data_IF_691661068413
#
_entry.id   IF_691661068413
#
_cell.length_a   1.000
_cell.length_b   1.000
_cell.length_c   1.000
_cell.angle_alpha   90.00
_cell.angle_beta   90.00
_cell.angle_gamma   90.00
#
_symmetry.space_group_name_H-M   'P 1'
#
loop_
_entity.id
_entity.type
_entity.pdbx_description
1 polymer ?
#
# COMPACT_ATOMS: atom_id res chain seq x y z
N UNK A 1 0.35 0.27 -11.68
CA UNK A 1 0.17 0.28 -10.06
C UNK A 1 1.33 0.41 -9.55
N UNK A 2 1.93 1.39 -8.48
CA UNK A 2 3.21 1.01 -8.07
C UNK A 2 3.28 0.33 -6.53
N UNK A 3 2.31 0.53 -6.30
CA UNK A 3 2.34 -0.67 -4.52
C UNK A 3 0.84 -0.94 -4.83
N UNK A 4 0.47 -2.49 -3.33
CA UNK A 4 -0.39 -2.59 -2.92
C UNK A 4 -0.71 -3.42 -1.55
N UNK A 5 -1.74 -3.32 -1.21
CA UNK A 5 -2.47 -3.25 -0.09
C UNK A 5 -3.39 -4.83 -0.07
N UNK A 6 -2.45 -5.68 0.19
CA UNK A 6 -2.57 -7.38 0.77
C UNK A 6 -3.50 -7.41 1.54
N UNK A 7 -5.25 -7.67 1.72
CA UNK A 7 -6.33 -7.78 2.49
C UNK A 7 -6.28 -9.80 2.59
N UNK A 8 -5.52 -9.91 4.27
CA UNK A 8 -6.30 -11.45 4.44
C UNK A 8 -7.20 -11.07 5.67
N UNK A 9 -7.53 -12.61 5.88
CA UNK A 9 -8.78 -12.67 7.05
C UNK A 9 -7.76 -13.20 8.15
N UNK A 10 -8.34 -12.59 9.26
CA UNK A 10 -7.47 -13.02 10.96
C UNK A 10 -8.14 -14.08 11.12
N UNK A 11 -9.14 -14.94 10.89
CA UNK A 11 -9.59 -15.89 10.97
C UNK A 11 -8.97 -17.59 10.17
N UNK A 12 -8.83 -16.88 8.77
CA UNK A 12 -8.17 -17.83 7.78
C UNK A 12 -7.03 -17.84 7.75
N UNK A 13 -6.73 -16.59 7.79
CA UNK A 13 -4.94 -16.38 7.25
C UNK A 13 -5.18 -16.65 6.13
N UNK A 14 -3.63 -17.10 5.37
CA UNK A 14 -3.58 -16.85 3.70
C UNK A 14 -4.25 -18.55 3.45
N UNK A 15 -5.05 -17.73 2.45
CA UNK A 15 -5.72 -18.94 1.39
C UNK A 15 -5.16 -19.08 0.38
N UNK A 16 -5.37 -20.04 -0.79
CA UNK A 16 -5.23 -20.50 -1.75
C UNK A 16 -5.08 -19.37 -2.75
N UNK A 17 -6.42 -18.72 -2.64
CA UNK A 17 -6.77 -17.55 -4.04
C UNK A 17 -5.81 -15.90 -3.46
N UNK A 18 -5.37 -15.97 -1.80
CA UNK A 18 -4.25 -14.92 -1.48
C UNK A 18 -2.88 -14.98 -2.46
N UNK A 19 -2.88 -16.88 -2.52
CA UNK A 19 -1.40 -17.30 -2.85
C UNK A 19 -1.47 -16.55 -4.48
N UNK A 20 -2.22 -16.66 -4.85
CA UNK A 20 -2.33 -16.72 -6.47
C UNK A 20 -2.48 -15.29 -7.09
N UNK A 21 -2.58 -14.47 -6.07
CA UNK A 21 -2.81 -12.71 -6.31
C UNK A 21 -1.36 -12.35 -5.83
N UNK A 22 -1.06 -13.15 -4.66
CA UNK A 22 0.54 -12.29 -3.96
C UNK A 22 1.61 -13.13 -4.95
N UNK A 23 1.32 -14.08 -6.02
CA UNK A 23 1.83 -14.59 -6.84
C UNK A 23 2.14 -13.24 -7.82
N UNK A 24 1.55 -12.69 -8.39
CA UNK A 24 1.34 -11.27 -9.39
C UNK A 24 1.64 -10.63 -9.17
N UNK A 25 1.35 -10.23 -7.39
CA UNK A 25 1.84 -8.61 -6.78
C UNK A 25 3.76 -9.17 -7.23
N UNK A 26 3.99 -10.08 -7.04
CA UNK A 26 5.57 -10.35 -6.94
C UNK A 26 5.89 -10.65 -8.21
N UNK A 27 5.86 -11.27 -9.16
CA UNK A 27 6.36 -10.92 -10.94
C UNK A 27 6.01 -9.42 -11.58
N UNK A 28 5.19 -8.76 -10.70
CA UNK A 28 5.10 -7.39 -10.99
C UNK A 28 6.49 -6.92 -10.05
N UNK A 29 6.90 -7.12 -9.27
CA UNK A 29 7.63 -6.32 -8.28
C UNK A 29 6.91 -5.35 -7.33
N UNK A 30 5.81 -5.58 -7.09
CA UNK A 30 4.61 -4.56 -6.52
C UNK A 30 5.64 -4.36 -4.77
N UNK A 31 5.64 -3.31 -4.72
CA UNK A 31 6.01 -3.29 -2.91
C UNK A 31 4.40 -3.41 -2.03
N UNK A 32 4.59 -4.32 -0.82
CA UNK A 32 2.55 -4.41 -0.31
C UNK A 32 3.24 -4.34 0.98
N UNK A 33 2.14 -3.94 1.28
CA UNK A 33 1.68 -3.62 2.51
C UNK A 33 0.37 -4.30 3.06
N UNK A 34 0.49 -5.81 4.27
CA UNK A 34 -0.56 -6.54 4.65
C UNK A 34 -1.25 -5.93 5.61
N UNK A 35 -2.78 -6.07 5.28
CA UNK A 35 -3.69 -6.26 5.81
C UNK A 35 -4.51 -7.22 6.52
N UNK A 36 -4.29 -7.09 8.29
CA UNK A 36 -5.23 -8.58 8.38
C UNK A 36 -6.66 -8.15 9.18
N UNK A 37 -7.53 -8.30 7.80
CA UNK A 37 -8.59 -7.66 8.32
C UNK A 37 -9.82 -8.40 8.90
N UNK A 38 -10.96 -7.96 9.06
CA UNK A 38 -11.94 -8.89 10.40
C UNK A 38 -11.72 -9.65 11.24
N UNK A 39 -10.96 -8.61 12.08
CA UNK A 39 -10.56 -9.04 14.06
C UNK A 39 -11.60 -8.91 14.36
N UNK A 40 -12.52 -8.68 14.24
CA UNK A 40 -13.64 -8.85 15.02
C UNK A 40 -14.63 -10.05 14.95
N UNK A 41 -13.87 -10.53 14.38
CA UNK A 41 -14.75 -12.09 13.90
C UNK A 41 -14.63 -13.40 15.02
N UNK A 42 -15.29 -14.10 15.63
CA UNK A 42 -15.01 -15.08 16.43
C UNK A 42 -13.84 -16.19 15.76
N UNK A 43 -12.82 -16.35 16.33
CA UNK A 43 -12.10 -17.15 16.25
C UNK A 43 -10.87 -16.18 15.34
N UNK A 44 -10.61 -14.85 15.35
CA UNK A 44 -9.86 -13.70 14.50
C UNK A 44 -8.38 -14.49 15.34
N UNK A 45 -7.17 -14.50 14.97
CA UNK A 45 -6.66 -14.93 15.89
C UNK A 45 -5.09 -14.08 14.66
N UNK A 46 -4.85 -13.25 15.18
CA UNK A 46 -3.62 -12.07 14.22
C UNK A 46 -2.11 -12.71 14.16
N UNK A 47 -1.92 -13.42 15.31
CA UNK A 47 -0.24 -13.91 15.36
C UNK A 47 -0.63 -15.67 14.31
N UNK A 48 -1.65 -16.38 14.27
CA UNK A 48 -1.59 -17.71 13.49
C UNK A 48 -1.59 -16.69 11.72
N UNK A 49 -2.48 -15.37 11.54
CA UNK A 49 -2.59 -14.72 10.54
C UNK A 49 -1.43 -14.83 9.89
N UNK A 50 -0.12 -13.86 10.77
CA UNK A 50 1.32 -13.56 10.45
C UNK A 50 1.97 -14.59 10.53
N UNK A 51 1.71 -15.85 10.66
CA UNK A 51 2.46 -17.13 11.09
C UNK A 51 2.30 -17.11 9.27
N UNK A 52 0.64 -17.51 9.20
CA UNK A 52 0.27 -18.13 7.62
C UNK A 52 0.92 -16.97 6.42
N UNK A 53 1.11 -15.60 6.77
CA UNK A 53 2.18 -15.26 5.57
C UNK A 53 3.31 -15.59 5.55
N UNK A 54 4.18 -15.69 6.94
CA UNK A 54 5.49 -16.18 6.52
C UNK A 54 5.09 -17.62 6.24
N UNK A 55 4.76 -18.67 6.08
CA UNK A 55 4.36 -19.78 5.68
C UNK A 55 4.41 -20.21 4.57
N UNK A 56 3.09 -19.83 3.94
CA UNK A 56 2.67 -20.07 2.40
C UNK A 56 2.79 -18.83 1.42
N UNK A 57 3.20 -17.41 1.90
CA UNK A 57 3.77 -16.20 1.36
C UNK A 57 4.99 -16.57 0.95
N UNK A 58 6.03 -17.23 2.18
CA UNK A 58 7.39 -17.50 1.73
C UNK A 58 8.33 -15.94 2.20
N UNK A 59 7.53 -15.52 2.84
CA UNK A 59 8.04 -13.73 2.87
C UNK A 59 8.28 -13.12 4.41
N UNK A 60 9.10 -12.19 4.38
CA UNK A 60 9.38 -11.59 6.16
C UNK A 60 8.82 -10.62 6.45
N UNK A 61 7.47 -11.30 7.00
CA UNK A 61 6.23 -10.21 7.49
C UNK A 61 7.36 -9.34 8.70
N UNK A 62 6.62 -7.98 9.03
CA UNK A 62 7.22 -6.68 10.05
C UNK A 62 6.18 -6.89 10.87
N UNK A 63 5.87 -6.97 11.69
CA UNK A 63 4.28 -6.43 12.89
C UNK A 63 4.64 -5.13 12.80
N UNK A 64 3.74 -4.07 12.49
CA UNK A 64 3.62 -2.82 12.87
C UNK A 64 2.72 -2.30 13.74
N UNK A 65 1.33 -3.34 13.69
CA UNK A 65 0.71 -3.38 15.00
C UNK A 65 0.17 -4.37 15.35
N UNK A 66 -0.21 -3.95 17.33
CA UNK A 66 -0.85 -5.02 17.40
C UNK A 66 -1.98 -5.19 17.88
N UNK A 67 -3.05 -6.16 17.99
CA UNK A 67 -4.02 -5.90 17.99
C UNK A 67 -4.95 -6.23 19.54
N UNK A 68 -5.48 -5.21 19.84
CA UNK A 68 -6.17 -5.46 21.26
C UNK A 68 -7.45 -6.13 21.66
N UNK A 69 -7.71 -6.75 22.25
CA UNK A 69 -8.91 -7.62 22.78
C UNK A 69 -9.60 -7.70 24.19
N UNK A 70 -10.46 -7.48 24.29
CA UNK A 70 -10.61 -7.78 25.85
C UNK A 70 -10.81 -8.61 26.53
N UNK A 71 -11.22 -9.27 27.70
CA UNK A 71 -11.36 -10.48 28.09
C UNK A 71 -12.54 -11.08 27.32
N UNK A 72 -13.51 -10.78 26.62
CA UNK A 72 -14.25 -11.44 26.14
C UNK A 72 -13.79 -11.87 24.33
N UNK A 73 -12.70 -11.73 24.19
CA UNK A 73 -11.94 -11.70 22.80
C UNK A 73 -12.79 -11.15 22.11
N UNK A 74 -13.58 -9.97 22.25
CA UNK A 74 -13.59 -8.75 21.35
C UNK A 74 -12.51 -7.69 20.99
N UNK A 75 -12.65 -7.52 19.62
CA UNK A 75 -11.77 -6.29 19.07
C UNK A 75 -11.66 -5.21 19.67
N UNK A 76 -11.29 -4.46 20.43
CA UNK A 76 -10.68 -2.78 20.76
C UNK A 76 -10.12 -1.96 19.98
N UNK A 77 -9.36 -2.21 19.43
CA UNK A 77 -8.30 -1.69 18.78
C UNK A 77 -6.95 -2.13 18.82
N UNK A 78 -5.59 -1.26 18.76
CA UNK A 78 -4.81 -1.66 17.93
C UNK A 78 -3.68 -0.87 18.94
N UNK A 79 -2.35 -1.38 18.78
CA UNK A 79 -1.45 -0.63 19.49
C UNK A 79 -0.17 -0.55 18.33
N UNK A 80 -0.23 0.90 18.31
CA UNK A 80 0.81 1.18 16.80
C UNK A 80 2.64 0.89 17.79
N UNK A 81 3.04 0.26 17.23
CA UNK A 81 4.77 0.10 17.76
C UNK A 81 5.41 1.42 17.62
N UNK A 82 5.81 2.00 16.08
CA UNK A 82 6.38 2.53 15.74
C UNK A 82 5.92 4.00 16.50
N UNK A 83 4.89 4.64 16.47
CA UNK A 83 3.70 5.98 17.42
C UNK A 83 3.99 5.78 18.89
N UNK A 84 4.38 4.38 19.13
CA UNK A 84 4.07 3.90 20.66
C UNK A 84 2.87 4.24 21.05
N UNK A 85 1.62 4.18 20.38
CA UNK A 85 0.16 4.92 20.65
C UNK A 85 -0.22 3.38 20.96
N UNK A 86 -1.50 3.47 21.94
CA UNK A 86 -2.76 2.32 22.12
C UNK A 86 -3.86 3.19 21.11
N UNK A 87 -4.68 2.64 20.23
CA UNK A 87 -5.48 3.14 19.55
C UNK A 87 -7.03 2.17 20.17
N UNK A 88 -8.02 2.94 20.70
CA UNK A 88 -8.70 2.09 21.64
C UNK A 88 -10.31 2.57 20.84
N UNK A 89 -11.24 1.98 20.92
CA UNK A 89 -12.49 2.12 20.02
C UNK A 89 -13.28 1.61 21.00
N UNK A 90 -14.00 2.20 21.36
CA UNK A 90 -15.23 2.27 22.94
C UNK A 90 -16.65 1.34 21.96
N UNK A 91 -17.62 1.16 22.75
CA UNK A 91 -18.74 0.40 22.01
C UNK A 91 -20.08 1.49 21.26
N UNK A 92 -19.50 2.48 22.03
CA UNK A 92 -20.62 3.34 21.57
C UNK A 92 -20.11 4.12 19.99
N UNK A 93 -18.75 4.02 19.49
CA UNK A 93 -18.20 4.38 18.50
C UNK A 93 -18.27 3.30 17.53
N UNK A 94 -19.44 3.37 16.93
CA UNK A 94 -20.38 2.55 16.07
C UNK A 94 -19.35 3.03 14.60
N UNK A 95 -18.87 3.66 14.47
CA UNK A 95 -18.89 4.26 13.32
C UNK A 95 -17.03 4.24 13.20
N UNK A 96 -15.99 4.32 14.43
CA UNK A 96 -15.21 4.28 14.64
C UNK A 96 -14.09 5.74 14.06
N UNK A 97 -14.75 7.03 14.66
CA UNK A 97 -14.45 8.17 14.46
C UNK A 97 -13.35 8.55 15.39
N UNK A 98 -13.86 8.32 16.38
CA UNK A 98 -13.35 8.92 18.35
C UNK A 98 -12.95 7.95 19.17
N UNK A 99 -11.63 7.45 18.28
CA UNK A 99 -10.85 6.55 19.59
C UNK A 99 -10.02 7.30 20.52
N UNK A 100 -10.60 6.75 21.48
CA UNK A 100 -9.37 6.77 22.63
C UNK A 100 -7.62 6.45 22.21
N UNK A 101 -7.36 7.69 21.92
CA UNK A 101 -5.75 7.45 22.00
C UNK A 101 -4.82 7.99 23.43
N UNK A 102 -3.55 7.12 23.60
CA UNK A 102 -2.84 7.34 24.65
C UNK A 102 -1.25 6.66 24.22
N UNK A 103 -0.57 7.22 25.18
CA UNK A 103 0.78 6.28 25.06
C UNK A 103 0.39 4.93 25.63
N UNK A 104 1.15 4.00 24.71
CA UNK A 104 1.01 2.90 25.42
C UNK A 104 1.73 2.41 26.74
N UNK A 105 2.55 2.96 27.35
CA UNK A 105 2.92 3.16 28.64
C UNK A 105 1.32 3.06 29.47
N UNK A 106 0.71 4.04 29.39
CA UNK A 106 -0.06 4.25 29.92
C UNK A 106 -1.45 3.42 30.05
N UNK A 107 -1.15 2.20 29.20
CA UNK A 107 -1.96 1.00 29.38
C UNK A 107 -2.21 0.12 30.77
N UNK A 108 -3.37 0.09 30.96
CA UNK A 108 -3.45 -0.91 32.37
C UNK A 108 -3.50 -2.11 32.14
N UNK A 109 -2.78 -2.74 31.37
CA UNK A 109 -2.58 -4.10 31.08
C UNK A 109 -1.49 -4.44 31.10
N UNK A 110 -0.42 -4.85 32.06
CA UNK A 110 0.73 -5.51 32.27
C UNK A 110 0.98 -6.74 31.01
N UNK A 111 -0.05 -7.51 30.55
CA UNK A 111 0.02 -8.48 29.57
C UNK A 111 0.46 -7.83 27.99
N UNK A 112 -0.43 -6.59 27.55
CA UNK A 112 -0.23 -6.12 26.26
C UNK A 112 0.87 -5.11 26.41
N UNK A 113 1.41 -4.44 27.68
CA UNK A 113 2.78 -3.78 27.53
C UNK A 113 3.82 -5.05 27.00
N UNK A 114 3.86 -5.95 27.85
CA UNK A 114 4.96 -6.76 27.64
C UNK A 114 4.63 -7.38 26.44
N UNK A 115 3.47 -7.73 25.76
CA UNK A 115 3.77 -8.09 24.12
C UNK A 115 3.66 -6.57 23.40
N UNK A 116 4.07 -5.99 23.62
CA UNK A 116 4.15 -4.81 23.07
C UNK A 116 6.09 -4.47 23.15
N UNK A 117 6.42 -4.67 24.01
CA UNK A 117 8.17 -4.58 24.40
C UNK A 117 8.61 -5.64 23.33
N UNK A 118 8.51 -6.99 23.72
CA UNK A 118 8.86 -7.88 22.85
C UNK A 118 8.45 -7.70 21.48
N UNK A 119 7.38 -7.76 20.89
CA UNK A 119 7.10 -7.09 19.39
C UNK A 119 7.57 -5.87 19.12
N UNK A 120 8.14 -4.95 19.85
CA UNK A 120 9.09 -3.66 19.44
C UNK A 120 10.58 -4.37 19.30
N UNK A 121 10.92 -5.05 20.20
CA UNK A 121 12.15 -5.84 20.17
C UNK A 121 12.18 -6.67 18.51
N UNK A 122 11.56 -7.66 18.52
CA UNK A 122 11.26 -7.96 17.50
C UNK A 122 11.31 -7.39 16.08
N UNK A 123 10.58 -6.01 16.33
CA UNK A 123 10.55 -5.21 15.03
C UNK A 123 11.75 -4.44 14.63
N UNK A 124 12.46 -4.38 15.74
CA UNK A 124 13.50 -3.66 15.55
C UNK A 124 14.84 -4.14 15.35
N UNK A 125 15.01 -5.41 15.25
CA UNK A 125 15.66 -6.63 15.14
C UNK A 125 15.63 -6.60 13.44
N UNK A 126 14.31 -7.20 13.31
CA UNK A 126 13.86 -6.98 12.28
C UNK A 126 14.57 -6.52 10.85
N UNK A 127 14.28 -4.96 11.31
CA UNK A 127 14.02 -3.78 10.63
C UNK A 127 16.09 -3.58 10.69
N UNK A 128 16.75 -4.06 11.40
CA UNK A 128 18.34 -3.88 11.79
C UNK A 128 18.84 -4.57 10.43
N UNK A 129 18.28 -5.90 10.24
CA UNK A 129 19.01 -6.85 9.11
C UNK A 129 18.62 -5.72 7.78
N UNK A 130 17.81 -4.85 7.72
CA UNK A 130 17.48 -4.54 6.59
C UNK A 130 18.31 -3.09 6.37
N UNK A 131 18.72 -2.30 7.69
CA UNK A 131 18.84 -0.90 7.34
C UNK A 131 20.45 -1.09 8.45
N UNK A 132 21.37 -0.85 7.97
CA UNK A 132 22.67 -0.52 8.87
C UNK A 132 22.63 0.97 9.93
N UNK A 133 21.82 1.16 9.62
CA UNK A 133 21.66 2.82 10.31
C UNK A 133 20.79 2.88 11.32
N UNK A 134 20.03 1.23 11.19
CA UNK A 134 19.10 1.00 12.49
C UNK A 134 20.06 -0.14 13.41
N UNK A 135 20.49 -0.79 12.72
CA UNK A 135 21.45 -1.57 13.37
C UNK A 135 22.43 -1.03 14.16
N UNK A 136 23.39 0.21 13.62
CA UNK A 136 24.09 1.18 14.89
C UNK A 136 23.10 1.16 15.84
N UNK A 137 22.32 1.85 15.64
CA UNK A 137 21.58 2.49 17.34
C UNK A 137 21.35 1.45 17.96
N UNK A 138 20.48 0.45 17.64
CA UNK A 138 19.99 -0.91 18.18
C UNK A 138 21.42 -1.40 18.99
N UNK A 139 22.42 -2.31 18.54
CA UNK A 139 24.00 -2.17 19.15
C UNK A 139 24.34 -1.04 20.00
N UNK A 140 24.10 0.32 20.07
CA UNK A 140 24.73 1.41 20.94
C UNK A 140 23.59 1.49 21.97
N UNK A 141 22.45 0.48 21.95
CA UNK A 141 21.21 0.66 23.24
C UNK A 141 20.34 1.94 22.82
N UNK A 142 20.69 3.14 21.66
CA UNK A 142 19.79 4.02 21.00
C UNK A 142 18.74 3.60 20.41
N UNK A 143 17.15 4.25 21.03
CA UNK A 143 16.53 4.06 20.47
C UNK A 143 16.09 4.80 19.65
N UNK A 144 15.83 4.06 18.41
CA UNK A 144 15.40 5.39 17.02
C UNK A 144 14.41 6.32 16.63
N UNK A 145 14.85 7.45 16.36
CA UNK A 145 13.68 8.42 16.19
C UNK A 145 12.75 8.11 15.19
N UNK A 146 10.99 7.97 15.35
CA UNK A 146 9.87 7.71 14.42
C UNK A 146 10.21 7.95 13.27
N UNK A 147 10.67 8.74 12.88
CA UNK A 147 11.20 9.22 11.71
C UNK A 147 12.17 8.76 10.64
N UNK A 148 13.31 8.04 11.43
CA UNK A 148 14.74 6.90 11.15
C UNK A 148 13.44 5.88 10.63
N UNK A 149 13.12 5.65 11.80
CA UNK A 149 12.29 3.93 11.74
C UNK A 149 11.60 4.15 10.46
N UNK A 150 10.06 5.12 10.09
CA UNK A 150 9.60 4.94 9.17
C UNK A 150 10.33 4.72 8.04
N UNK A 151 11.53 6.04 7.74
CA UNK A 151 12.22 5.95 6.46
C UNK A 151 13.16 5.06 6.54
N UNK A 152 13.15 4.08 7.01
CA UNK A 152 14.05 2.27 6.99
C UNK A 152 13.10 1.56 6.65
N UNK A 153 12.11 1.26 7.31
CA UNK A 153 10.48 0.51 6.87
C UNK A 153 10.48 0.85 5.31
N UNK A 154 10.19 1.88 5.13
CA UNK A 154 9.62 2.29 3.50
C UNK A 154 10.81 1.79 2.59
N UNK A 155 12.00 2.04 2.91
CA UNK A 155 12.72 1.79 2.08
C UNK A 155 12.86 0.58 2.04
N UNK A 156 12.65 -0.23 2.84
CA UNK A 156 12.93 -1.73 3.34
C UNK A 156 11.58 -2.44 2.88
N UNK A 157 10.40 -1.88 2.41
CA UNK A 157 9.21 -2.21 2.11
C UNK A 157 9.27 -1.98 -0.02
N UNK A 158 10.35 -0.90 -0.05
CA UNK A 158 10.29 -0.57 -1.47
C UNK A 158 10.65 -1.49 -2.14
N UNK A 159 12.07 -2.02 -1.54
CA UNK A 159 12.82 -3.17 -1.65
C UNK A 159 12.65 -4.12 -1.82
N UNK A 160 10.77 -4.75 -0.91
CA UNK A 160 10.84 -5.95 -0.92
C UNK A 160 11.15 -6.81 -0.13
N UNK A 161 12.32 -6.19 0.96
CA UNK A 161 12.94 -6.73 1.89
C UNK A 161 11.77 -7.51 3.14
N UNK A 162 11.24 -7.13 3.30
CA UNK A 162 9.89 -6.95 4.39
C UNK A 162 8.28 -6.64 3.88
N UNK A 163 7.87 -6.72 5.14
CA UNK A 163 6.43 -6.42 4.46
C UNK A 163 5.69 -5.91 5.53
N UNK A 164 5.51 -4.40 5.89
CA UNK A 164 4.80 -4.34 6.89
C UNK A 164 3.43 -5.20 6.97
N UNK A 165 2.49 -5.22 8.45
CA UNK A 165 1.61 -6.25 8.86
C UNK A 165 1.14 -5.35 9.78
N UNK A 166 -0.58 -4.93 9.40
CA UNK A 166 -1.47 -3.82 10.19
C UNK A 166 -2.42 -5.13 10.00
N UNK A 167 -3.63 -4.67 11.13
CA UNK A 167 -4.88 -5.08 11.59
C UNK A 167 -5.83 -4.44 11.38
N UNK A 168 -7.09 -4.46 11.86
CA UNK A 168 -8.58 -4.38 11.85
C UNK A 168 -9.74 -4.78 11.54
N UNK A 169 -11.07 -4.33 12.08
CA UNK A 169 -11.95 -4.57 11.56
C UNK A 169 -12.91 -3.48 10.66
N UNK A 170 -12.54 -3.29 9.39
CA UNK A 170 -13.20 -2.44 8.40
C UNK A 170 -14.39 -2.55 8.40
N UNK A 171 -15.59 -3.74 8.81
CA UNK A 171 -16.91 -3.42 8.99
C UNK A 171 -17.00 -2.10 10.00
N UNK A 172 -16.40 -1.87 10.70
CA UNK A 172 -16.73 -1.14 12.18
C UNK A 172 -15.44 0.04 12.44
N UNK A 173 -15.05 0.33 11.00
CA UNK A 173 -14.25 1.40 10.49
C UNK A 173 -13.04 1.06 11.60
N UNK A 174 -12.85 0.16 12.35
CA UNK A 174 -11.62 0.33 13.23
C UNK A 174 -10.40 -0.46 12.35
N UNK A 175 -9.48 0.68 12.74
CA UNK A 175 -7.87 0.21 12.50
C UNK A 175 -7.34 0.76 10.99
N UNK A 176 -8.38 0.88 9.62
CA UNK A 176 -8.35 1.73 8.90
C UNK A 176 -7.49 3.01 8.61
N UNK A 177 -7.77 3.31 9.66
CA UNK A 177 -7.02 4.80 9.39
C UNK A 177 -5.49 4.66 9.68
N UNK A 178 -4.80 3.69 9.78
CA UNK A 178 -3.80 3.31 10.74
C UNK A 178 -3.23 2.66 9.29
N UNK A 179 -3.86 1.64 8.52
CA UNK A 179 -3.62 1.21 7.00
C UNK A 179 -3.73 2.48 6.06
N UNK A 180 -4.11 3.44 6.11
CA UNK A 180 -4.12 4.43 4.89
C UNK A 180 -3.12 5.67 5.36
N UNK A 181 -2.60 5.69 6.79
CA UNK A 181 -1.15 5.98 7.14
C UNK A 181 0.23 5.19 6.77
N UNK A 182 -0.06 4.19 6.87
CA UNK A 182 0.80 2.91 6.11
C UNK A 182 0.85 3.21 4.72
N UNK A 183 -0.17 3.45 3.92
CA UNK A 183 0.23 3.25 2.49
C UNK A 183 0.57 4.72 2.24
N UNK A 184 0.60 5.75 2.72
CA UNK A 184 1.40 6.82 2.22
C UNK A 184 2.77 6.64 2.66
N UNK A 185 3.34 5.97 4.09
CA UNK A 185 4.34 6.61 5.01
C UNK A 185 4.82 5.58 3.76
N UNK A 186 4.59 4.34 4.06
CA UNK A 186 5.52 3.12 3.40
C UNK A 186 5.85 2.89 1.93
N UNK A 187 4.40 3.01 1.12
CA UNK A 187 4.61 2.48 -0.19
C UNK A 187 4.94 3.04 -0.93
N UNK A 188 5.64 2.94 -2.26
CA UNK A 188 6.07 3.93 -3.05
C UNK A 188 5.59 5.16 -3.85
N UNK A 189 5.35 6.26 -4.45
CA UNK A 189 5.20 7.21 -4.87
C UNK A 189 5.52 6.98 -6.36
N UNK A 190 4.70 7.50 -7.32
CA UNK A 190 5.18 7.36 -8.53
C UNK A 190 6.75 7.69 -9.28
N UNK A 191 6.73 8.41 -8.53
CA UNK A 191 8.61 9.06 -8.59
C UNK A 191 9.51 7.67 -7.77
N UNK A 192 9.18 6.79 -7.50
CA UNK A 192 9.69 5.86 -6.83
C UNK A 192 9.88 4.59 -8.01
N UNK A 193 9.65 4.68 -9.02
CA UNK A 193 8.92 3.83 -9.92
C UNK A 193 10.45 3.68 -11.09
N UNK A 194 11.28 2.37 -11.16
CA UNK A 194 12.03 1.89 -11.79
C UNK A 194 12.03 2.90 -13.02
N UNK A 195 12.99 3.53 -13.98
CA UNK A 195 13.12 3.59 -15.62
C UNK A 195 12.86 2.45 -15.95
N UNK A 196 12.44 2.77 -17.27
CA UNK A 196 11.97 1.57 -18.17
C UNK A 196 12.17 1.45 -19.71
N UNK A 197 12.45 0.91 -20.15
CA UNK A 197 13.38 0.16 -21.27
C UNK A 197 11.81 0.46 -22.65
N UNK A 198 12.21 1.51 -23.44
CA UNK A 198 11.28 1.38 -24.63
C UNK A 198 12.04 0.84 -25.84
N UNK A 199 11.48 0.22 -26.62
CA UNK A 199 11.94 0.00 -27.96
C UNK A 199 11.44 0.61 -28.67
N UNK A 200 12.11 1.96 -29.22
CA UNK A 200 11.84 2.54 -30.90
C UNK A 200 11.52 1.98 -32.10
N UNK A 201 10.87 2.39 -33.17
CA UNK A 201 10.34 1.56 -34.72
C UNK A 201 11.86 1.57 -35.12
N UNK A 202 12.35 2.18 -35.00
CA UNK A 202 13.87 1.59 -35.60
C UNK A 202 14.87 0.50 -34.90
N UNK A 203 14.13 -0.46 -33.60
CA UNK A 203 14.68 -1.56 -33.11
C UNK A 203 15.51 -1.23 -31.87
N UNK A 204 16.04 0.10 -32.29
CA UNK A 204 16.93 0.34 -31.28
C UNK A 204 16.06 0.96 -29.70
N UNK A 205 16.18 0.51 -28.27
CA UNK A 205 16.33 0.96 -26.98
C UNK A 205 16.59 2.04 -26.66
N UNK A 206 15.91 2.58 -26.16
CA UNK A 206 16.07 3.75 -25.05
C UNK A 206 15.35 3.54 -23.63
N UNK A 207 16.13 3.80 -22.32
CA UNK A 207 15.95 3.76 -21.41
C UNK A 207 15.06 5.42 -20.96
N UNK A 208 13.99 5.15 -20.55
CA UNK A 208 13.22 6.34 -20.23
C UNK A 208 13.36 6.77 -18.60
N UNK A 209 13.67 7.36 -18.12
CA UNK A 209 13.29 7.43 -16.48
C UNK A 209 12.00 8.82 -16.32
N UNK A 210 11.56 8.13 -15.16
CA UNK A 210 10.37 8.94 -14.65
C UNK A 210 10.70 10.37 -14.91
N UNK A 211 11.51 10.84 -14.67
CA UNK A 211 11.86 12.45 -14.66
C UNK A 211 11.79 12.76 -15.96
N UNK A 212 12.15 11.97 -16.66
CA UNK A 212 12.19 13.07 -18.11
C UNK A 212 11.08 13.03 -18.97
N UNK A 213 10.63 14.45 -18.81
CA UNK A 213 9.29 15.46 -19.15
C UNK A 213 9.35 15.06 -20.50
N UNK A 214 10.14 14.75 -21.36
CA UNK A 214 10.56 15.34 -22.62
C UNK A 214 9.89 14.02 -23.58
N UNK A 215 9.55 12.93 -23.08
CA UNK A 215 8.64 12.17 -23.74
C UNK A 215 7.65 11.05 -22.59
N UNK A 216 6.35 11.70 -23.13
CA UNK A 216 4.94 11.03 -22.67
C UNK A 216 5.14 9.41 -23.05
N UNK A 217 4.62 9.02 -21.97
CA UNK A 217 4.08 7.64 -22.33
C UNK A 217 3.24 6.95 -20.81
N UNK A 218 1.99 6.55 -21.55
CA UNK A 218 0.64 5.76 -20.95
C UNK A 218 0.61 4.31 -21.45
N UNK A 219 -0.42 3.78 -20.68
CA UNK A 219 -0.19 2.24 -20.56
C UNK A 219 -1.82 2.53 -20.77
N UNK A 220 -2.43 2.43 -21.66
CA UNK A 220 -4.22 1.61 -21.76
C UNK A 220 -4.12 0.21 -21.19
N UNK A 221 -5.21 0.23 -20.03
CA UNK A 221 -5.31 -1.17 -18.97
C UNK A 221 -6.93 -1.35 -19.15
N UNK A 222 -7.99 -0.54 -19.42
CA UNK A 222 -8.83 -1.01 -19.11
C UNK A 222 -9.94 -0.43 -20.21
N UNK A 223 -10.80 -0.93 -20.92
CA UNK A 223 -11.83 -0.30 -21.67
C UNK A 223 -13.02 -0.13 -21.44
N UNK A 224 -14.23 0.43 -21.67
CA UNK A 224 -15.23 0.40 -20.20
C UNK A 224 -16.21 1.26 -21.53
N UNK A 225 -17.97 1.55 -21.90
CA UNK A 225 -18.66 1.83 -22.70
C UNK A 225 -19.58 2.79 -21.26
N UNK A 226 -19.12 4.00 -21.20
CA UNK A 226 -20.14 5.05 -20.74
C UNK A 226 -21.52 4.98 -21.37
N UNK A 227 -22.14 5.27 -20.75
CA UNK A 227 -23.90 5.49 -21.42
C UNK A 227 -23.94 6.68 -22.23
N UNK A 228 -23.25 8.40 -21.84
CA UNK A 228 -23.49 8.97 -22.17
C UNK A 228 -21.97 9.58 -22.76
N UNK A 229 -20.84 8.58 -22.82
CA UNK A 229 -19.73 9.29 -23.54
C UNK A 229 -18.97 8.55 -24.54
N UNK A 230 -19.73 7.55 -24.65
CA UNK A 230 -19.37 6.43 -25.36
C UNK A 230 -18.00 5.86 -24.74
N UNK A 231 -17.24 5.16 -25.34
CA UNK A 231 -15.53 4.15 -24.94
C UNK A 231 -14.79 5.17 -23.96
N UNK A 232 -14.38 5.00 -22.89
CA UNK A 232 -13.43 5.05 -22.33
C UNK A 232 -12.49 4.17 -22.04
N UNK A 233 -11.27 4.81 -22.46
CA UNK A 233 -9.65 4.01 -22.22
C UNK A 233 -9.25 4.50 -20.72
N UNK A 234 -8.78 3.50 -20.10
CA UNK A 234 -8.33 4.01 -18.56
C UNK A 234 -7.26 3.99 -18.98
N UNK A 235 -6.20 4.98 -19.02
CA UNK A 235 -4.53 4.69 -18.95
C UNK A 235 -4.07 5.43 -17.80
N UNK A 236 -2.61 4.48 -17.42
CA UNK A 236 -1.66 5.13 -16.70
C UNK A 236 -0.50 5.89 -16.92
N UNK A 237 -0.38 7.06 -17.08
CA UNK A 237 1.03 7.86 -17.01
C UNK A 237 2.47 7.65 -16.82
N UNK A 238 3.43 6.70 -16.96
CA UNK A 238 4.52 6.82 -17.11
C UNK A 238 5.60 7.63 -17.07
N UNK A 239 5.62 8.50 -18.02
CA UNK A 239 6.20 9.61 -18.59
C UNK A 239 5.55 10.70 -19.12
N UNK A 240 6.45 12.05 -19.08
CA UNK A 240 5.71 12.93 -19.40
C UNK A 240 4.43 13.42 -19.16
N UNK A 241 3.41 14.21 -20.09
CA UNK A 241 2.19 15.18 -19.69
C UNK A 241 1.34 14.88 -21.05
N UNK A 242 0.58 13.80 -20.97
CA UNK A 242 -0.73 14.00 -22.50
C UNK A 242 -1.70 15.05 -22.01
N UNK A 243 -1.60 15.65 -23.33
CA UNK A 243 -2.44 17.13 -23.00
C UNK A 243 -4.13 17.20 -24.06
N UNK A 244 -4.97 17.49 -23.79
CA UNK A 244 -6.12 17.14 -24.70
C UNK A 244 -5.61 17.54 -26.48
N UNK A 245 -6.48 16.93 -27.34
CA UNK A 245 -6.42 17.66 -28.33
C UNK A 245 -4.80 17.55 -29.21
N UNK A 246 -3.87 16.63 -28.84
CA UNK A 246 -2.41 16.12 -29.05
C UNK A 246 -2.57 14.39 -29.76
N UNK A 247 -2.21 14.72 -30.68
CA UNK A 247 -1.97 13.47 -31.38
C UNK A 247 -1.07 12.48 -30.50
N UNK A 248 -1.60 11.11 -30.07
CA UNK A 248 -1.16 10.38 -29.68
C UNK A 248 -0.58 8.91 -30.49
N UNK A 249 0.21 8.25 -30.34
CA UNK A 249 0.25 7.10 -31.26
C UNK A 249 0.32 5.80 -30.08
N UNK A 250 -0.74 4.74 -31.22
CA UNK A 250 -0.97 3.89 -30.25
C UNK A 250 0.25 2.95 -30.61
N UNK A 251 1.69 2.18 -29.99
CA UNK A 251 2.86 1.54 -30.66
C UNK A 251 2.21 0.12 -30.94
N UNK A 252 0.88 -0.17 -30.33
CA UNK A 252 0.28 -2.12 -30.39
C UNK A 252 -0.45 -1.88 -31.77
N UNK A 253 -1.09 -0.84 -32.11
CA UNK A 253 -1.84 -0.95 -33.58
C UNK A 253 -1.20 0.01 -34.21
N UNK A 254 -0.05 0.31 -34.02
CA UNK A 254 0.96 1.41 -35.61
C UNK A 254 -0.20 2.36 -35.84
N UNK A 255 -0.91 3.00 -35.22
CA UNK A 255 -2.05 4.19 -35.71
C UNK A 255 -1.86 5.43 -34.75
N UNK A 256 -2.56 6.51 -35.16
CA UNK A 256 -2.11 7.77 -34.97
C UNK A 256 -3.84 7.83 -33.99
N UNK A 257 -3.91 8.50 -32.86
CA UNK A 257 -5.30 8.40 -31.92
C UNK A 257 -4.93 10.22 -31.04
N UNK A 258 -6.66 10.59 -31.50
CA UNK A 258 -6.48 11.84 -31.25
C UNK A 258 -7.30 12.06 -30.04
N UNK A 259 -7.12 11.90 -28.91
CA UNK A 259 -8.07 12.04 -27.80
C UNK A 259 -8.75 13.51 -27.79
N UNK A 260 -10.08 12.90 -27.47
CA UNK A 260 -11.12 14.45 -27.16
C UNK A 260 -10.84 14.71 -25.81
N UNK A 261 -11.02 14.04 -24.81
CA UNK A 261 -10.80 14.59 -23.39
C UNK A 261 -9.94 13.64 -22.32
N UNK A 262 -9.37 14.06 -21.56
CA UNK A 262 -8.87 13.92 -20.69
C UNK A 262 -9.81 13.54 -18.85
N UNK A 263 -10.07 12.81 -18.61
CA UNK A 263 -11.18 12.70 -17.37
C UNK A 263 -10.52 12.01 -16.26
N UNK A 264 -10.41 12.58 -14.98
CA UNK A 264 -9.78 12.24 -13.86
C UNK A 264 -11.72 11.76 -12.73
N UNK A 265 -11.30 10.27 -12.88
CA UNK A 265 -12.75 9.85 -12.55
C UNK A 265 -12.33 9.81 -10.83
N UNK A 266 -13.38 9.81 -9.85
CA UNK A 266 -13.80 10.31 -8.63
C UNK A 266 -14.62 8.79 -8.38
N UNK A 267 -14.75 8.77 -6.60
CA UNK A 267 -16.18 7.71 -6.38
C UNK A 267 -17.34 7.66 -6.90
N UNK A 268 -17.58 8.93 -6.95
CA UNK A 268 -18.42 9.31 -7.05
C UNK A 268 -19.22 10.16 -8.13
N UNK A 269 -17.96 10.66 -8.87
CA UNK A 269 -17.71 12.00 -9.99
C UNK A 269 -16.73 11.54 -11.09
N UNK A 270 -17.05 12.35 -12.18
CA UNK A 270 -15.71 12.38 -13.22
C UNK A 270 -15.27 14.18 -13.34
N UNK A 271 -14.30 14.64 -13.31
CA UNK A 271 -13.83 15.62 -14.09
C UNK A 271 -12.89 15.68 -15.00
N UNK A 272 -13.70 16.98 -16.25
CA UNK A 272 -12.45 16.80 -17.30
C UNK A 272 -11.38 17.90 -16.76
N UNK A 273 -9.85 16.82 -17.41
CA UNK A 273 -8.45 17.97 -17.05
C UNK A 273 -8.49 18.14 -18.61
N UNK A 274 -7.20 19.01 -18.65
CA UNK A 274 -6.66 19.94 -19.89
C UNK A 274 -5.16 19.05 -19.74
N UNK A 275 -4.94 18.25 -19.10
CA UNK A 275 -3.92 17.14 -19.14
C UNK A 275 -3.69 16.06 -18.32
N UNK A 276 -3.15 14.72 -18.86
CA UNK A 276 -3.50 13.78 -18.06
C UNK A 276 -1.51 13.68 -17.55
N UNK A 277 -1.14 13.85 -16.33
CA UNK A 277 -0.15 13.67 -15.55
C UNK A 277 0.67 12.51 -15.14
N UNK A 278 2.00 12.87 -15.15
CA UNK A 278 2.33 11.15 -14.53
C UNK A 278 2.30 11.01 -12.92
N UNK A 279 1.67 9.57 -12.99
CA UNK A 279 1.52 8.92 -11.80
C UNK A 279 0.15 9.39 -11.71
N UNK A 280 -0.81 10.07 -12.90
CA UNK A 280 -2.19 9.65 -12.64
C UNK A 280 -2.68 8.70 -13.22
N UNK A 281 -3.80 7.94 -13.02
CA UNK A 281 -4.91 7.17 -13.52
C UNK A 281 -5.80 8.01 -14.29
N UNK A 282 -6.08 8.08 -15.39
CA UNK A 282 -7.23 8.70 -16.10
C UNK A 282 -7.75 7.91 -17.36
N UNK A 283 -9.45 8.31 -17.32
CA UNK A 283 -9.78 7.84 -18.67
C UNK A 283 -9.87 8.78 -19.84
N UNK A 284 -10.09 8.57 -20.91
CA UNK A 284 -9.84 9.17 -22.30
C UNK A 284 -10.51 8.46 -22.74
N UNK A 285 -11.73 10.15 -23.64
CA UNK A 285 -12.63 9.47 -24.53
C UNK A 285 -11.88 10.18 -26.14
N UNK A 286 -12.96 9.25 -26.91
CA UNK A 286 -12.32 9.34 -28.73
C UNK A 286 -11.07 8.77 -29.01
N UNK A 287 -10.83 7.67 -28.39
CA UNK A 287 -9.90 6.70 -28.80
C UNK A 287 -10.32 5.65 -29.54
N UNK A 288 -10.27 4.75 -30.31
CA UNK A 288 -10.34 3.85 -31.64
C UNK A 288 -9.65 2.90 -31.32
#
# INVERSE_FOLDING_TARGET
MDGAVTIIEGVAGVQAQTETVWRQATTYLLPNVIYVNKMDREGANFEHAVQTIRDRLQVKPIVVQIPIFDSNHRFRGVIDIIKKLAIQYSDDDELGLTPRICDVQELNSPELLQKYESAREDFLENLADCDDGIMDKVLEGQDPSQSTVKASLRRATIQRKLFPVLCGASLRNRGVHGLLDATVDYLPSPMDHPSFTVRKFDKSTKTIHVRDADHAAALAFKVTHDKHMGPLVFIRVYSGNLQSRHALYNVTQKQKELPAKFLRVFADSVEEVAAATLGGGYAVNGME
#
